data_IF_199540590324
#
_entry.id   IF_199540590324
#
_cell.length_a   1.000
_cell.length_b   1.000
_cell.length_c   1.000
_cell.angle_alpha   90.00
_cell.angle_beta   90.00
_cell.angle_gamma   90.00
#
_symmetry.space_group_name_H-M   'P 1'
#
loop_
_entity.id
_entity.type
_entity.pdbx_description
1 polymer ?
#
# COMPACT_ATOMS: atom_id res chain seq x y z
N UNK A 1 -36.96 -60.11 6.79
CA UNK A 1 -38.17 -60.51 5.76
C UNK A 1 -38.09 -59.25 4.79
N UNK A 2 -38.67 -59.46 3.54
CA UNK A 2 -38.62 -58.54 2.38
C UNK A 2 -39.80 -58.13 1.62
N UNK A 3 -40.27 -57.20 1.78
CA UNK A 3 -41.78 -56.49 1.02
C UNK A 3 -40.95 -55.24 0.33
N UNK A 4 -41.09 -55.18 -1.29
CA UNK A 4 -41.92 -56.46 -2.24
C UNK A 4 -41.37 -55.18 -3.68
N UNK A 5 -40.65 -55.69 -4.52
CA UNK A 5 -40.56 -55.04 -5.51
C UNK A 5 -42.15 -55.30 -6.67
N UNK A 6 -42.43 -54.69 -7.05
CA UNK A 6 -43.43 -54.69 -8.54
C UNK A 6 -43.52 -53.95 -9.85
N UNK A 7 -42.60 -55.00 -10.53
CA UNK A 7 -42.28 -54.38 -11.84
C UNK A 7 -43.95 -54.55 -13.29
N UNK A 8 -43.74 -53.68 -14.05
CA UNK A 8 -44.62 -53.64 -15.03
C UNK A 8 -44.15 -52.23 -15.79
N UNK A 9 -43.92 -52.52 -17.36
CA UNK A 9 -44.12 -53.35 -18.35
C UNK A 9 -43.37 -53.22 -19.60
N UNK A 10 -43.43 -53.85 -20.53
CA UNK A 10 -42.47 -53.99 -21.59
C UNK A 10 -42.22 -52.50 -22.54
N UNK A 11 -41.17 -52.41 -23.23
CA UNK A 11 -40.99 -51.40 -24.54
C UNK A 11 -39.55 -51.48 -24.79
N UNK A 12 -39.27 -51.83 -25.76
CA UNK A 12 -38.04 -51.61 -27.07
C UNK A 12 -37.84 -50.58 -27.56
N UNK A 13 -36.47 -50.52 -27.74
CA UNK A 13 -36.10 -49.86 -29.03
C UNK A 13 -36.11 -47.89 -29.57
N UNK A 14 -34.55 -47.86 -29.36
CA UNK A 14 -33.67 -46.83 -30.32
C UNK A 14 -33.60 -45.23 -30.52
N UNK A 15 -32.43 -44.68 -30.34
CA UNK A 15 -32.01 -44.16 -30.94
C UNK A 15 -32.23 -42.66 -29.68
N UNK A 16 -31.39 -41.96 -29.57
CA UNK A 16 -31.29 -40.45 -29.39
C UNK A 16 -30.02 -39.47 -28.72
N UNK A 17 -28.97 -39.58 -28.85
CA UNK A 17 -28.68 -38.48 -29.37
C UNK A 17 -27.63 -38.12 -27.96
N UNK A 18 -26.12 -37.73 -28.03
CA UNK A 18 -25.59 -37.41 -26.74
C UNK A 18 -25.92 -35.84 -26.93
N UNK A 19 -26.22 -35.35 -25.09
CA UNK A 19 -26.17 -34.42 -25.23
C UNK A 19 -24.84 -34.09 -24.28
N UNK A 20 -23.85 -33.39 -24.38
CA UNK A 20 -22.73 -33.08 -24.01
C UNK A 20 -23.54 -31.76 -22.42
N UNK A 21 -22.96 -32.69 -21.29
CA UNK A 21 -23.29 -31.89 -20.01
C UNK A 21 -22.34 -31.02 -19.89
N UNK A 22 -21.99 -29.60 -20.20
CA UNK A 22 -20.97 -28.86 -20.41
C UNK A 22 -20.48 -28.66 -18.78
N UNK A 23 -19.23 -29.75 -18.54
CA UNK A 23 -19.04 -29.28 -16.86
C UNK A 23 -18.52 -27.86 -16.64
N UNK A 24 -19.22 -26.47 -16.60
CA UNK A 24 -19.09 -25.29 -16.12
C UNK A 24 -17.64 -25.59 -15.99
N UNK A 25 -16.69 -25.03 -17.03
CA UNK A 25 -15.19 -25.17 -16.55
C UNK A 25 -15.15 -23.84 -15.80
N UNK A 26 -15.20 -24.36 -14.39
CA UNK A 26 -14.94 -23.22 -13.73
C UNK A 26 -13.41 -22.39 -13.76
N UNK A 27 -13.60 -21.59 -14.15
CA UNK A 27 -12.38 -20.68 -14.54
C UNK A 27 -11.54 -20.61 -13.23
N UNK A 28 -10.27 -21.99 -12.92
CA UNK A 28 -9.80 -21.85 -11.54
C UNK A 28 -8.42 -20.88 -12.20
N UNK A 29 -8.07 -19.70 -11.50
CA UNK A 29 -7.68 -18.96 -11.79
C UNK A 29 -5.83 -19.94 -11.25
N UNK A 30 -5.18 -20.06 -11.94
CA UNK A 30 -3.66 -20.79 -11.67
C UNK A 30 -3.25 -19.65 -10.65
N UNK A 31 -3.44 -20.03 -9.63
CA UNK A 31 -2.87 -18.48 -9.00
C UNK A 31 -1.35 -18.80 -8.67
N UNK A 32 -0.15 -18.44 -8.70
CA UNK A 32 1.19 -18.53 -9.28
C UNK A 32 1.58 -19.36 -7.92
N UNK A 33 2.78 -20.36 -8.48
CA UNK A 33 3.29 -20.96 -7.32
C UNK A 33 3.72 -20.51 -6.10
N UNK A 34 4.31 -18.84 -5.94
CA UNK A 34 4.19 -18.47 -5.12
C UNK A 34 2.85 -17.51 -4.38
N UNK A 35 1.84 -18.15 -5.23
CA UNK A 35 0.75 -17.56 -4.05
C UNK A 35 0.58 -18.46 -2.55
N UNK A 36 1.22 -19.95 -3.14
CA UNK A 36 0.89 -21.14 -1.82
C UNK A 36 2.25 -20.56 -1.01
N UNK A 37 3.06 -19.77 -1.35
CA UNK A 37 4.65 -19.64 -0.17
C UNK A 37 4.02 -17.61 0.15
N UNK A 38 2.66 -17.09 -0.43
CA UNK A 38 2.77 -15.63 0.24
C UNK A 38 2.35 -15.32 1.23
N UNK A 39 1.06 -16.59 1.79
CA UNK A 39 0.43 -16.43 2.96
C UNK A 39 1.00 -16.98 4.25
N UNK A 40 2.37 -17.38 4.67
CA UNK A 40 3.23 -17.83 5.47
C UNK A 40 4.66 -17.07 5.62
N UNK A 41 5.10 -16.65 4.38
CA UNK A 41 6.64 -15.77 4.89
C UNK A 41 6.28 -14.10 4.87
N UNK A 42 6.96 -14.33 6.78
CA UNK A 42 6.67 -12.94 7.26
C UNK A 42 8.12 -12.02 6.91
N UNK A 43 8.20 -11.26 6.59
CA UNK A 43 8.87 -9.80 6.34
C UNK A 43 9.27 -9.22 7.67
N UNK A 44 10.21 -9.01 8.33
CA UNK A 44 10.53 -8.13 9.15
C UNK A 44 11.30 -7.32 9.28
N UNK A 45 10.89 -5.78 9.02
CA UNK A 45 11.95 -4.73 9.30
C UNK A 45 11.86 -4.30 10.65
N UNK A 46 13.52 -3.48 10.63
CA UNK A 46 13.84 -3.12 11.73
C UNK A 46 14.20 -1.28 10.97
N UNK A 47 14.00 -0.62 12.10
CA UNK A 47 13.78 0.88 11.73
C UNK A 47 15.28 1.31 11.71
N UNK A 48 16.33 2.10 10.58
CA UNK A 48 17.15 2.44 10.69
C UNK A 48 17.76 3.91 11.25
N UNK A 49 16.37 4.51 11.78
CA UNK A 49 16.29 5.35 12.39
C UNK A 49 14.73 5.98 12.93
N UNK A 50 14.95 6.97 13.26
CA UNK A 50 13.51 8.01 13.58
C UNK A 50 13.35 9.21 13.45
N UNK A 51 12.12 9.64 12.92
CA UNK A 51 11.88 11.34 12.52
C UNK A 51 11.80 12.15 13.94
N UNK A 52 12.47 13.06 13.58
CA UNK A 52 12.60 14.19 15.13
C UNK A 52 12.04 15.38 14.68
N UNK A 53 10.91 15.96 14.67
CA UNK A 53 10.29 16.95 14.39
C UNK A 53 8.96 17.63 15.53
N UNK A 54 8.69 19.16 15.73
CA UNK A 54 7.18 19.52 15.80
C UNK A 54 5.96 18.44 16.05
N UNK A 55 5.97 17.58 15.19
CA UNK A 55 4.41 17.43 14.61
C UNK A 55 3.85 15.72 15.48
N UNK A 56 3.16 16.33 16.29
CA UNK A 56 2.25 15.11 17.16
C UNK A 56 0.94 14.88 16.67
N UNK A 57 0.26 15.59 15.95
CA UNK A 57 -0.49 14.92 15.67
C UNK A 57 -1.12 15.00 14.09
N UNK A 58 -2.27 13.93 14.28
CA UNK A 58 -2.42 14.07 12.24
C UNK A 58 -2.95 15.18 11.54
N UNK A 59 -2.67 15.43 10.37
CA UNK A 59 -3.12 16.82 9.64
C UNK A 59 -3.17 16.14 8.09
N UNK A 60 -3.99 16.86 7.61
CA UNK A 60 -4.22 16.33 5.82
C UNK A 60 -3.60 17.38 5.10
N UNK A 61 -3.08 18.59 5.41
CA UNK A 61 -2.47 19.47 4.44
C UNK A 61 -1.58 20.14 5.43
N UNK A 62 -0.52 21.07 4.19
CA UNK A 62 0.31 21.90 4.92
C UNK A 62 1.78 20.61 5.34
N UNK A 63 1.73 19.35 5.19
CA UNK A 63 3.04 18.87 4.75
C UNK A 63 4.13 19.19 4.37
N UNK A 64 4.18 20.18 3.22
CA UNK A 64 5.25 20.74 2.42
C UNK A 64 6.23 21.86 3.14
N UNK A 65 5.67 22.46 3.94
CA UNK A 65 6.59 23.48 4.65
C UNK A 65 7.52 22.60 5.83
N UNK A 66 6.90 21.00 5.74
CA UNK A 66 7.39 20.86 7.73
C UNK A 66 8.89 20.48 6.98
N UNK A 67 9.59 20.88 8.35
CA UNK A 67 10.76 20.79 8.34
C UNK A 67 11.26 19.29 9.29
N UNK A 68 11.55 18.40 9.22
CA UNK A 68 12.49 17.15 9.89
C UNK A 68 13.64 16.65 10.06
N UNK A 69 14.18 16.67 10.98
CA UNK A 69 15.23 15.58 10.78
C UNK A 69 14.95 13.94 10.78
N UNK A 70 15.79 13.25 10.10
CA UNK A 70 15.54 11.89 9.91
C UNK A 70 17.08 11.47 10.70
N UNK A 71 16.80 11.02 11.96
CA UNK A 71 18.03 10.69 13.13
C UNK A 71 18.18 9.19 12.85
N UNK A 72 19.37 8.77 12.08
CA UNK A 72 19.84 7.52 11.30
C UNK A 72 20.86 7.11 12.35
N UNK A 73 20.84 5.66 12.61
CA UNK A 73 21.42 4.87 13.15
C UNK A 73 23.02 4.83 12.97
N UNK A 74 23.84 5.22 14.09
CA UNK A 74 25.23 6.06 13.52
C UNK A 74 26.24 5.28 12.96
N UNK A 75 25.49 3.59 12.33
CA UNK A 75 26.36 2.66 12.13
C UNK A 75 25.99 2.46 10.34
N UNK A 76 24.99 3.89 10.15
CA UNK A 76 25.08 3.95 8.62
C UNK A 76 25.61 4.95 8.20
N UNK A 77 26.51 5.84 9.18
CA UNK A 77 27.51 6.83 8.41
C UNK A 77 28.03 6.71 7.26
N UNK A 78 28.76 5.40 7.14
CA UNK A 78 28.90 5.63 5.45
C UNK A 78 28.51 5.39 4.46
N UNK A 79 27.05 4.35 4.86
CA UNK A 79 25.51 4.34 3.80
C UNK A 79 24.97 5.27 3.38
N UNK A 80 25.58 6.93 4.00
CA UNK A 80 25.03 7.86 3.55
C UNK A 80 26.47 8.95 2.50
N UNK A 81 27.13 7.87 2.15
CA UNK A 81 28.33 8.57 1.31
C UNK A 81 27.93 9.13 0.05
N UNK A 82 27.79 10.42 -0.87
CA UNK A 82 26.79 10.49 -1.48
C UNK A 82 25.73 11.24 -1.82
N UNK A 83 25.06 11.25 -0.33
CA UNK A 83 23.75 11.47 -0.59
C UNK A 83 23.45 12.88 -0.66
N UNK A 84 24.36 14.08 -0.55
CA UNK A 84 24.17 15.32 -1.04
C UNK A 84 24.43 16.03 -2.19
N UNK A 85 24.70 14.26 -2.81
CA UNK A 85 24.94 15.08 -4.38
C UNK A 85 23.13 14.67 -5.11
N UNK A 86 22.26 14.60 -3.87
CA UNK A 86 20.74 14.31 -4.74
C UNK A 86 20.22 16.00 -3.91
N UNK A 87 18.83 16.46 -4.20
CA UNK A 87 18.30 17.57 -3.97
C UNK A 87 16.98 17.00 -3.54
N UNK A 88 16.60 15.58 -3.70
CA UNK A 88 15.46 15.19 -3.36
C UNK A 88 15.90 13.59 -2.86
N UNK A 89 14.77 13.35 -1.91
CA UNK A 89 15.32 11.73 -1.46
C UNK A 89 13.77 11.72 -1.50
N UNK A 90 13.62 9.76 -1.44
CA UNK A 90 12.56 9.20 -1.06
C UNK A 90 12.60 8.40 0.25
N UNK A 91 11.79 8.97 1.06
CA UNK A 91 12.00 8.14 2.79
C UNK A 91 10.85 7.38 2.54
N UNK A 92 11.20 6.07 2.71
CA UNK A 92 10.20 4.92 3.58
C UNK A 92 10.26 5.07 5.16
N UNK A 93 8.82 4.81 5.61
CA UNK A 93 8.70 5.07 6.87
C UNK A 93 7.49 4.36 7.14
N UNK A 94 7.56 4.05 8.68
CA UNK A 94 6.25 2.97 9.43
C UNK A 94 5.29 4.14 10.33
N UNK A 95 4.00 3.99 9.57
CA UNK A 95 3.36 4.64 10.13
C UNK A 95 2.50 3.56 11.65
N UNK A 96 2.93 4.08 12.56
CA UNK A 96 3.54 3.12 14.13
C UNK A 96 2.11 2.74 14.72
N UNK A 97 1.42 4.52 14.77
CA UNK A 97 0.11 4.54 15.23
C UNK A 97 -0.97 4.10 14.38
N UNK A 98 -1.48 3.44 13.35
CA UNK A 98 -1.94 2.62 13.23
C UNK A 98 -2.69 1.35 13.49
N UNK A 99 -3.36 1.58 14.28
CA UNK A 99 -4.22 0.01 14.76
C UNK A 99 -3.77 -0.72 14.59
N UNK A 100 -4.38 -2.05 15.00
CA UNK A 100 -4.66 -3.62 14.19
C UNK A 100 -6.03 -3.83 13.66
N UNK A 101 -7.09 -2.86 14.16
CA UNK A 101 -8.07 -2.55 13.24
C UNK A 101 -8.57 -1.95 12.19
N UNK A 102 -7.67 -1.20 12.49
CA UNK A 102 -7.29 -0.26 11.23
C UNK A 102 -6.60 -0.60 9.94
N UNK A 103 -5.78 -1.59 10.35
CA UNK A 103 -5.09 -1.99 9.09
C UNK A 103 -5.85 -3.12 8.68
N UNK A 104 -5.60 -3.91 7.41
CA UNK A 104 -6.38 -4.81 6.19
C UNK A 104 -8.04 -3.98 6.12
N UNK A 105 -8.14 -2.64 6.35
CA UNK A 105 -9.68 -2.15 5.95
C UNK A 105 -9.37 -2.15 4.56
N UNK A 106 -10.83 -2.40 3.61
CA UNK A 106 -10.06 -2.81 2.32
C UNK A 106 -10.86 -1.51 1.52
N UNK A 107 -11.89 -0.63 2.08
CA UNK A 107 -12.08 0.51 1.52
C UNK A 107 -12.65 1.69 2.39
N UNK A 108 -12.49 3.08 1.88
CA UNK A 108 -12.46 4.30 2.38
C UNK A 108 -13.16 5.31 1.74
N UNK A 109 -13.54 6.49 2.45
CA UNK A 109 -13.69 7.75 1.77
C UNK A 109 -12.52 8.56 1.83
N UNK A 110 -11.66 8.98 0.96
CA UNK A 110 -10.94 9.57 0.94
C UNK A 110 -10.83 11.03 1.59
N UNK A 111 -9.75 11.29 2.50
CA UNK A 111 -9.76 12.03 3.91
C UNK A 111 -10.77 11.99 5.00
N UNK A 112 -11.87 11.29 4.85
CA UNK A 112 -12.91 10.73 5.67
C UNK A 112 -13.96 11.66 4.76
N UNK A 113 -14.16 12.41 3.43
CA UNK A 113 -15.18 12.71 3.22
C UNK A 113 -16.05 11.98 2.37
N UNK A 114 -17.50 12.14 2.48
CA UNK A 114 -18.95 10.74 2.72
C UNK A 114 -18.92 11.81 0.90
N UNK A 115 -18.51 13.20 0.67
CA UNK A 115 -19.33 13.31 -0.21
C UNK A 115 -18.39 13.05 -1.83
N UNK A 116 -17.23 12.00 -1.67
CA UNK A 116 -16.72 11.56 -2.37
C UNK A 116 -17.05 9.90 -2.66
N UNK A 117 -16.50 9.35 -3.81
CA UNK A 117 -17.01 7.95 -3.64
C UNK A 117 -16.13 7.12 -2.69
N UNK A 118 -16.81 6.09 -2.38
CA UNK A 118 -15.71 5.26 -0.98
C UNK A 118 -14.84 4.36 -2.53
N UNK A 119 -13.63 4.21 -2.36
CA UNK A 119 -12.62 3.49 -3.10
C UNK A 119 -11.59 2.58 -2.17
N UNK A 120 -11.25 1.52 -3.08
CA UNK A 120 -10.48 0.84 -1.84
C UNK A 120 -9.06 1.24 -1.67
N UNK A 121 -8.76 0.84 -0.96
CA UNK A 121 -7.12 1.49 0.49
C UNK A 121 -6.18 1.51 -0.45
N UNK A 122 -6.13 0.72 -1.61
CA UNK A 122 -4.70 0.73 -2.29
C UNK A 122 -4.65 1.54 -3.49
N UNK A 123 -6.00 2.34 -4.04
CA UNK A 123 -6.11 3.43 -4.68
C UNK A 123 -6.14 4.66 -3.91
N UNK A 124 -5.60 4.88 -2.80
CA UNK A 124 -5.77 5.95 -1.90
C UNK A 124 -3.84 5.87 -1.19
N UNK A 125 -4.02 7.06 -0.58
CA UNK A 125 -2.74 7.45 -0.04
C UNK A 125 -3.16 7.20 1.82
N UNK A 126 -4.02 6.24 1.97
CA UNK A 126 -4.72 6.17 3.86
C UNK A 126 -3.51 5.51 4.15
N UNK A 127 -3.04 5.87 5.39
CA UNK A 127 -2.57 4.94 6.83
C UNK A 127 -2.98 3.63 7.32
N UNK A 128 -4.31 3.57 6.27
CA UNK A 128 -5.01 2.07 7.09
C UNK A 128 -5.00 1.50 5.79
N UNK A 129 -3.57 0.73 5.89
CA UNK A 129 -3.33 -0.46 4.84
C UNK A 129 -3.04 -1.79 5.71
N UNK A 130 -2.73 -3.09 5.21
CA UNK A 130 -2.13 -4.02 5.44
C UNK A 130 -1.34 -3.98 6.18
N UNK A 131 0.06 -3.42 5.20
CA UNK A 131 1.13 -2.44 5.90
C UNK A 131 1.02 -1.48 5.36
N UNK A 132 1.47 -0.66 6.45
CA UNK A 132 0.94 1.11 7.26
C UNK A 132 2.71 1.77 6.81
N UNK A 133 3.18 1.40 5.34
CA UNK A 133 4.04 2.28 5.12
C UNK A 133 4.10 3.11 4.43
N UNK A 134 4.91 4.42 4.90
CA UNK A 134 4.46 6.03 4.43
C UNK A 134 5.97 5.85 3.69
N UNK A 135 5.58 7.05 2.33
CA UNK A 135 6.35 6.55 0.91
C UNK A 135 6.80 7.93 0.52
N UNK A 136 7.57 8.97 0.82
CA UNK A 136 7.66 10.78 0.63
C UNK A 136 8.65 10.95 0.42
N UNK A 137 8.49 11.71 -1.14
CA UNK A 137 9.48 12.20 -2.06
C UNK A 137 10.11 13.87 -1.13
N UNK A 138 11.12 14.03 -0.20
CA UNK A 138 11.58 15.27 0.39
C UNK A 138 12.34 16.22 -0.16
N UNK A 139 12.30 17.10 0.48
CA UNK A 139 13.73 17.91 -0.40
C UNK A 139 14.80 17.88 1.03
N UNK A 140 16.16 17.67 0.27
CA UNK A 140 17.28 17.65 1.43
C UNK A 140 17.75 19.17 1.14
N UNK A 141 17.86 19.49 2.40
CA UNK A 141 18.11 20.79 3.06
C UNK A 141 19.61 20.26 3.60
N UNK A 142 20.08 19.31 4.35
CA UNK A 142 21.42 19.32 4.55
C UNK A 142 21.81 17.53 5.05
N UNK A 143 23.01 17.40 5.73
CA UNK A 143 23.52 16.47 6.34
C UNK A 143 24.10 17.03 7.60
N UNK A 144 24.05 15.97 8.58
CA UNK A 144 24.86 16.47 10.36
C UNK A 144 25.12 15.07 10.43
N UNK A 145 26.72 13.96 9.98
CA UNK A 145 26.74 12.89 10.37
C UNK A 145 25.82 11.69 9.87
N UNK A 146 25.09 11.33 11.29
CA UNK A 146 23.78 10.13 10.78
C UNK A 146 22.52 10.86 10.39
N UNK A 147 22.64 12.45 10.44
CA UNK A 147 21.37 13.51 10.34
C UNK A 147 20.81 13.86 9.35
N UNK A 148 19.75 13.65 8.36
CA UNK A 148 19.47 14.50 7.27
C UNK A 148 18.19 15.27 7.69
N UNK A 149 18.42 16.39 7.35
CA UNK A 149 17.19 17.58 7.41
C UNK A 149 16.38 17.57 6.30
N UNK A 150 15.45 17.49 6.20
CA UNK A 150 14.83 17.32 5.38
C UNK A 150 13.37 18.14 5.21
N UNK A 151 12.93 18.70 4.07
CA UNK A 151 11.57 19.48 4.14
C UNK A 151 10.58 18.63 3.26
N UNK A 152 9.11 19.02 3.71
CA UNK A 152 8.32 17.87 2.73
C UNK A 152 7.34 17.10 3.41
N UNK A 153 8.00 16.70 4.86
CA UNK A 153 7.84 14.87 5.29
C UNK A 153 6.35 15.13 6.00
N UNK A 154 5.59 14.21 5.75
CA UNK A 154 4.21 13.79 6.19
C UNK A 154 4.13 12.68 7.52
N UNK A 155 5.11 12.77 8.29
CA UNK A 155 5.81 11.99 9.24
C UNK A 155 5.82 12.31 10.70
N UNK A 156 4.70 11.94 11.69
CA UNK A 156 4.87 12.76 13.11
C UNK A 156 6.50 12.23 13.29
N UNK A 157 6.51 13.06 14.97
CA UNK A 157 8.27 12.83 15.99
C UNK A 157 7.66 11.14 16.58
N UNK A 158 9.17 11.08 16.31
CA UNK A 158 8.96 9.73 16.26
C UNK A 158 8.61 8.24 16.02
N UNK A 159 8.37 8.93 14.36
CA UNK A 159 7.97 7.67 13.58
C UNK A 159 9.44 7.21 12.94
N UNK A 160 9.48 5.73 13.02
CA UNK A 160 10.27 4.88 12.62
C UNK A 160 10.46 5.08 11.34
N UNK A 161 11.68 5.12 11.06
CA UNK A 161 12.14 4.97 9.09
C UNK A 161 12.61 4.18 8.82
N UNK A 162 12.09 3.55 7.63
CA UNK A 162 12.76 2.02 7.54
C UNK A 162 13.82 2.34 5.99
N UNK A 163 13.92 3.12 5.55
CA UNK A 163 14.53 3.36 4.00
C UNK A 163 15.08 4.78 3.79
N UNK A 164 15.90 4.80 2.87
CA UNK A 164 16.40 6.43 2.18
C UNK A 164 17.14 5.75 0.92
N UNK A 165 16.08 6.42 0.08
CA UNK A 165 16.63 6.39 -1.19
C UNK A 165 16.79 7.74 -2.36
N UNK A 166 17.89 7.85 -2.75
CA UNK A 166 17.89 9.02 -3.65
C UNK A 166 16.64 9.48 -4.80
N UNK A 167 16.38 10.29 -5.01
CA UNK A 167 14.93 10.61 -6.01
C UNK A 167 15.81 11.56 -7.20
N UNK A 168 15.53 11.00 -8.39
CA UNK A 168 16.04 11.90 -9.71
C UNK A 168 14.59 11.73 -10.36
N UNK A 169 15.14 12.84 -11.36
CA UNK A 169 13.54 12.81 -12.35
C UNK A 169 12.90 11.44 -12.91
N UNK A 170 14.00 10.62 -13.59
CA UNK A 170 14.10 9.82 -14.28
C UNK A 170 13.52 8.08 -13.44
N UNK A 171 12.98 8.13 -11.90
CA UNK A 171 12.43 7.39 -11.25
C UNK A 171 10.28 7.56 -11.45
N UNK A 172 10.26 8.85 -11.72
CA UNK A 172 8.54 9.71 -11.83
C UNK A 172 8.37 9.16 -13.24
N UNK A 173 7.41 9.29 -13.85
CA UNK A 173 7.01 9.93 -14.90
C UNK A 173 6.92 11.34 -15.19
N UNK A 174 7.55 11.45 -16.38
CA UNK A 174 8.18 12.66 -16.92
C UNK A 174 7.12 13.48 -17.66
N UNK A 175 5.77 12.99 -17.78
CA UNK A 175 4.40 13.66 -18.54
C UNK A 175 3.51 12.33 -18.59
N UNK A 176 2.06 12.78 -18.71
CA UNK A 176 0.73 12.15 -19.11
C UNK A 176 0.68 11.51 -17.69
N UNK A 177 0.51 12.08 -16.49
CA UNK A 177 0.09 11.54 -15.13
C UNK A 177 -1.41 11.71 -14.89
N UNK A 178 -2.16 10.44 -14.74
CA UNK A 178 -3.92 10.90 -15.24
C UNK A 178 -4.39 10.83 -13.35
N UNK A 179 -4.65 11.39 -12.86
CA UNK A 179 -6.01 11.39 -11.27
C UNK A 179 -7.51 11.38 -11.98
N UNK A 180 -8.12 9.87 -11.08
CA UNK A 180 -9.71 10.38 -11.19
C UNK A 180 -10.10 11.70 -10.58
N UNK A 181 -11.25 12.02 -11.03
CA UNK A 181 -12.06 12.76 -11.28
C UNK A 181 -12.14 13.34 -9.51
N UNK A 182 -12.83 12.22 -8.87
CA UNK A 182 -12.57 12.40 -7.53
C UNK A 182 -11.23 12.96 -6.40
N UNK A 183 -9.96 12.67 -6.84
CA UNK A 183 -8.73 13.11 -6.99
C UNK A 183 -8.62 14.61 -6.94
N UNK A 184 -9.24 15.40 -8.06
CA UNK A 184 -8.60 16.36 -8.37
C UNK A 184 -10.09 17.21 -7.38
N UNK A 185 -11.25 17.03 -7.26
CA UNK A 185 -12.13 17.22 -6.05
C UNK A 185 -11.45 17.65 -4.61
N UNK A 186 -10.52 16.81 -4.27
CA UNK A 186 -9.81 16.32 -2.92
C UNK A 186 -8.49 17.58 -2.83
N UNK A 187 -7.91 17.93 -4.12
CA UNK A 187 -6.74 19.12 -4.00
C UNK A 187 -7.47 20.39 -4.29
N UNK A 188 -8.65 20.68 -5.00
CA UNK A 188 -9.68 22.01 -5.15
C UNK A 188 -9.91 22.69 -3.85
N UNK A 189 -10.91 21.55 -2.40
CA UNK A 189 -11.00 21.43 -2.12
C UNK A 189 -10.81 21.88 -0.44
N UNK A 190 -9.74 21.88 -0.40
CA UNK A 190 -8.85 22.65 0.65
C UNK A 190 -8.64 24.12 0.49
N UNK A 191 -9.09 24.61 2.04
CA UNK A 191 -9.36 25.71 2.29
C UNK A 191 -7.90 26.56 2.33
#
# INVERSE_FOLDING_TARGET
>A
MPRRCSASTRGTCCAGWATATTRSRAWRPTAPWWWALATERRVVLRPIGFVANGERGPRHDGWAEVVSRLVLQPELAAALDGVEGFSHLLVLFWLDRVTRGQRWRLRVYPRDRRDLPEVGVLATRTQQRPNPIGATVVALLGREGTTLVVRGLDALDGTPVLDVKPWAADFGPTEGVRVPEWWERLRTASP
#
